data_IF_830259819560
#
_entry.id   IF_830259819560
#
_cell.length_a   1.000
_cell.length_b   1.000
_cell.length_c   1.000
_cell.angle_alpha   90.00
_cell.angle_beta   90.00
_cell.angle_gamma   90.00
#
_symmetry.space_group_name_H-M   'P 1'
#
loop_
_entity.id
_entity.type
_entity.pdbx_description
1 polymer ?
#
# COMPACT_ATOMS: atom_id res chain seq x y z
N UNK A 1 17.87 -7.49 -12.28
CA UNK A 1 16.89 -8.84 -11.52
C UNK A 1 16.12 -7.48 -10.87
N UNK A 2 14.86 -7.32 -10.86
CA UNK A 2 13.78 -7.08 -10.57
C UNK A 2 13.98 -7.18 -8.77
N UNK A 3 14.41 -6.71 -7.60
CA UNK A 3 13.56 -7.31 -6.24
C UNK A 3 12.72 -7.24 -5.85
N UNK A 4 11.53 -7.78 -5.94
CA UNK A 4 10.57 -7.82 -5.36
C UNK A 4 10.62 -8.30 -4.40
N UNK A 5 10.26 -7.72 -2.55
CA UNK A 5 10.36 -7.67 -1.40
C UNK A 5 11.55 -7.00 -0.87
N UNK A 6 11.42 -5.82 -1.41
CA UNK A 6 12.04 -4.70 -0.42
C UNK A 6 12.15 -4.55 0.58
N UNK A 7 11.51 -5.51 1.81
CA UNK A 7 11.64 -5.61 2.97
C UNK A 7 11.50 -6.99 3.78
N UNK A 8 11.77 -7.58 3.09
CA UNK A 8 12.44 -8.85 3.93
C UNK A 8 14.13 -9.39 3.35
N UNK A 9 14.93 -9.68 4.36
CA UNK A 9 16.28 -10.30 3.64
C UNK A 9 16.65 -11.85 3.12
N UNK A 10 15.24 -12.66 3.44
CA UNK A 10 14.78 -13.48 2.78
C UNK A 10 13.58 -13.64 2.30
N UNK A 11 12.61 -14.17 1.41
CA UNK A 11 11.48 -14.67 0.57
C UNK A 11 11.57 -15.67 -0.17
N UNK A 12 11.37 -16.42 0.32
CA UNK A 12 11.28 -18.09 -0.40
C UNK A 12 9.78 -18.71 -0.62
N UNK A 13 9.35 -19.41 -1.57
CA UNK A 13 8.22 -20.30 -1.41
C UNK A 13 8.87 -21.76 -1.08
N UNK A 14 8.72 -22.44 -0.30
CA UNK A 14 8.74 -23.69 0.90
C UNK A 14 7.41 -24.97 0.35
N UNK A 15 8.47 -26.15 0.00
CA UNK A 15 7.36 -26.92 -0.16
C UNK A 15 7.85 -27.98 0.64
N UNK A 16 6.91 -28.83 1.51
CA UNK A 16 6.99 -30.29 2.61
C UNK A 16 6.00 -30.87 1.71
N UNK A 17 6.17 -32.00 2.55
CA UNK A 17 5.63 -33.36 2.00
C UNK A 17 4.23 -32.79 1.93
N UNK A 18 3.29 -32.05 2.71
CA UNK A 18 1.74 -31.74 2.70
C UNK A 18 1.37 -30.17 2.56
N UNK A 19 2.30 -29.40 2.00
CA UNK A 19 2.35 -27.99 1.84
C UNK A 19 2.99 -27.12 1.29
N UNK A 20 2.39 -26.25 0.11
CA UNK A 20 3.68 -25.36 -0.36
C UNK A 20 3.12 -23.70 0.89
N UNK A 21 4.21 -23.26 1.43
CA UNK A 21 3.80 -22.12 1.88
C UNK A 21 5.06 -21.12 1.00
N UNK A 22 4.71 -19.31 1.36
CA UNK A 22 5.08 -18.74 1.22
C UNK A 22 6.09 -17.80 2.26
N UNK A 23 7.24 -18.13 2.82
CA UNK A 23 8.11 -17.97 3.98
C UNK A 23 9.10 -16.70 3.79
N UNK A 24 8.76 -15.27 4.40
CA UNK A 24 9.49 -14.52 4.43
C UNK A 24 10.21 -13.72 5.89
N UNK A 25 11.12 -12.80 5.83
CA UNK A 25 12.27 -13.09 7.09
C UNK A 25 12.96 -11.88 7.28
N UNK A 26 13.23 -11.41 8.47
CA UNK A 26 14.24 -10.33 8.44
C UNK A 26 14.81 -11.16 10.27
N UNK A 27 16.00 -10.64 9.77
CA UNK A 27 16.91 -10.55 11.69
C UNK A 27 16.01 -9.67 12.04
N UNK A 28 16.50 -10.22 13.81
CA UNK A 28 16.08 -9.37 14.70
C UNK A 28 16.58 -7.93 14.57
N UNK A 29 18.04 -7.77 14.57
CA UNK A 29 18.49 -6.69 14.47
C UNK A 29 18.63 -5.59 13.06
N UNK A 30 17.34 -6.35 12.50
CA UNK A 30 17.12 -5.68 11.23
C UNK A 30 16.41 -3.71 11.54
N UNK A 31 16.55 -2.70 11.45
CA UNK A 31 15.76 -1.82 12.15
C UNK A 31 14.09 -1.78 11.50
N UNK A 32 14.27 -2.52 10.78
CA UNK A 32 12.60 -2.47 10.18
C UNK A 32 11.83 -4.14 10.39
N UNK A 33 12.33 -5.03 11.33
CA UNK A 33 11.70 -5.97 12.13
C UNK A 33 10.46 -5.71 12.72
N UNK A 34 10.68 -4.53 13.19
CA UNK A 34 9.20 -4.43 13.69
C UNK A 34 7.52 -4.62 12.43
N UNK A 35 7.99 -4.18 11.13
CA UNK A 35 7.29 -4.76 10.09
C UNK A 35 6.94 -5.70 10.05
N UNK A 36 7.35 -7.07 10.77
CA UNK A 36 7.18 -8.63 10.50
C UNK A 36 5.86 -8.69 11.65
N UNK A 37 6.15 -7.98 12.55
CA UNK A 37 5.18 -7.93 14.09
C UNK A 37 3.92 -7.46 13.86
N UNK A 38 4.09 -6.12 12.65
CA UNK A 38 2.91 -5.32 12.38
C UNK A 38 2.05 -6.20 11.59
N UNK A 39 2.46 -6.83 10.87
CA UNK A 39 1.88 -7.52 9.44
C UNK A 39 1.48 -8.87 10.08
N UNK A 40 2.01 -9.33 11.25
CA UNK A 40 1.70 -10.86 12.08
C UNK A 40 -0.17 -10.29 12.92
N UNK A 41 0.38 -9.09 13.31
CA UNK A 41 -1.00 -8.56 14.04
C UNK A 41 -1.72 -8.14 13.52
N UNK A 42 -1.69 -7.43 12.09
CA UNK A 42 -3.18 -7.34 11.24
C UNK A 42 -4.02 -8.53 10.82
N UNK A 43 -3.00 -9.49 10.39
CA UNK A 43 -3.43 -10.55 9.46
C UNK A 43 -4.52 -11.13 10.39
N UNK A 44 -5.33 -11.16 11.53
CA UNK A 44 -6.61 -12.07 11.76
C UNK A 44 -7.71 -10.63 11.16
N UNK A 45 -7.08 -9.77 11.43
CA UNK A 45 -8.10 -8.27 10.94
C UNK A 45 -8.46 -8.26 9.06
N UNK A 46 -7.83 -8.93 8.40
CA UNK A 46 -7.64 -8.81 7.05
C UNK A 46 -8.55 -10.00 5.82
N UNK A 47 -9.23 -10.33 6.97
CA UNK A 47 -9.29 -12.61 6.36
C UNK A 47 -10.17 -12.27 4.82
N UNK A 48 -9.39 -12.86 3.71
CA UNK A 48 -9.69 -12.74 2.38
C UNK A 48 -9.25 -11.71 1.59
N UNK A 49 -8.70 -10.73 2.39
CA UNK A 49 -7.90 -9.68 1.19
C UNK A 49 -6.56 -9.94 1.41
N UNK A 50 -6.02 -9.99 2.47
CA UNK A 50 -4.41 -10.39 2.44
C UNK A 50 -4.42 -12.39 2.69
N UNK A 51 -3.09 -12.79 2.17
CA UNK A 51 -2.65 -14.32 1.63
C UNK A 51 -3.05 -14.55 3.94
N UNK A 52 -3.47 -15.98 4.46
CA UNK A 52 -3.52 -16.24 5.24
C UNK A 52 -2.02 -16.60 5.72
N UNK A 53 -2.10 -15.36 7.10
CA UNK A 53 -0.58 -16.12 8.14
C UNK A 53 -0.61 -17.96 8.61
N UNK A 54 0.13 -18.40 8.25
CA UNK A 54 0.20 -19.89 9.05
C UNK A 54 1.05 -19.29 9.98
N UNK A 55 1.88 -19.24 10.52
CA UNK A 55 2.46 -18.96 11.71
C UNK A 55 3.70 -17.84 11.51
N UNK A 56 3.63 -17.38 12.91
CA UNK A 56 5.23 -16.41 12.93
C UNK A 56 5.73 -16.80 14.20
N UNK A 57 7.06 -17.34 13.85
CA UNK A 57 8.03 -17.08 14.75
C UNK A 57 9.69 -16.47 14.71
N UNK A 58 9.72 -16.60 15.85
CA UNK A 58 11.38 -15.76 16.42
C UNK A 58 12.33 -17.15 16.96
N UNK A 59 13.35 -17.34 15.74
CA UNK A 59 14.40 -18.09 16.09
C UNK A 59 15.87 -18.01 15.31
N UNK A 60 16.73 -18.55 16.56
CA UNK A 60 18.24 -18.25 15.60
C UNK A 60 18.72 -16.72 15.51
N UNK A 61 17.58 -15.68 15.95
CA UNK A 61 17.91 -13.83 15.54
C UNK A 61 17.32 -14.01 14.23
N UNK A 62 16.48 -14.32 13.55
CA UNK A 62 15.19 -14.18 12.68
C UNK A 62 13.91 -14.41 13.28
N UNK A 63 13.17 -13.24 12.79
CA UNK A 63 11.48 -13.46 12.72
C UNK A 63 10.83 -13.62 11.17
N UNK A 64 10.40 -14.34 11.23
CA UNK A 64 10.10 -15.89 9.85
C UNK A 64 8.42 -15.60 10.20
N UNK A 65 7.85 -15.27 9.07
CA UNK A 65 6.33 -15.18 8.68
C UNK A 65 6.25 -16.52 7.82
N UNK A 66 5.02 -16.82 7.18
CA UNK A 66 4.81 -17.90 6.83
C UNK A 66 3.47 -17.35 6.23
N UNK A 67 3.10 -17.54 5.23
CA UNK A 67 1.73 -17.72 4.63
C UNK A 67 1.17 -18.31 3.67
N UNK A 68 -0.16 -18.50 3.40
CA UNK A 68 -0.54 -19.75 2.52
C UNK A 68 0.26 -19.34 0.86
N UNK A 69 0.74 -20.40 0.32
CA UNK A 69 1.24 -20.05 -1.24
C UNK A 69 0.39 -19.61 -2.07
N UNK A 70 -0.09 -18.57 -2.68
CA UNK A 70 -0.70 -17.73 -3.64
C UNK A 70 -0.38 -18.45 -4.89
N UNK A 71 -1.31 -18.71 -5.86
CA UNK A 71 -0.65 -19.25 -7.51
C UNK A 71 -1.51 -17.96 -7.96
N UNK A 72 -0.46 -16.86 -8.73
CA UNK A 72 -1.29 -15.67 -9.19
C UNK A 72 0.21 -15.00 -9.89
N UNK A 73 -0.06 -13.80 -9.94
CA UNK A 73 0.67 -13.04 -10.79
C UNK A 73 0.72 -11.33 -10.26
N UNK A 74 1.96 -10.70 -10.09
CA UNK A 74 1.62 -9.29 -9.42
C UNK A 74 0.65 -7.91 -10.58
N UNK A 75 0.11 -7.11 -10.03
CA UNK A 75 -1.14 -6.83 -10.65
C UNK A 75 -0.02 -5.77 -11.50
N UNK A 76 -0.96 -5.80 -12.52
CA UNK A 76 -0.85 -4.77 -14.32
C UNK A 76 -1.81 -3.64 -14.28
N UNK A 77 -1.25 -2.74 -13.63
CA UNK A 77 -1.40 -1.00 -13.86
C UNK A 77 -1.36 -0.11 -14.90
N UNK A 78 -1.44 -0.74 -15.67
CA UNK A 78 -1.43 -0.17 -17.73
C UNK A 78 -2.66 0.28 -17.60
N UNK A 79 -2.91 1.06 -18.97
CA UNK A 79 -4.45 1.47 -19.22
C UNK A 79 -5.33 0.08 -19.73
N UNK A 80 -6.24 -0.16 -19.64
CA UNK A 80 -7.31 -1.09 -19.81
C UNK A 80 -6.56 -2.87 -19.40
N UNK A 81 -5.37 -2.87 -18.24
CA UNK A 81 -5.04 -4.13 -17.42
C UNK A 81 -6.75 -4.36 -17.01
N UNK A 82 -6.59 -6.25 -17.30
CA UNK A 82 -8.16 -6.50 -16.90
C UNK A 82 -7.75 -6.93 -15.13
N UNK A 83 -6.28 -6.50 -14.45
CA UNK A 83 -6.17 -6.55 -12.90
C UNK A 83 -6.96 -5.58 -12.20
N UNK A 84 -7.15 -4.41 -12.80
CA UNK A 84 -8.05 -3.03 -12.01
C UNK A 84 -9.01 -3.53 -11.56
N UNK A 85 -9.64 -3.88 -12.19
CA UNK A 85 -11.16 -4.23 -11.53
C UNK A 85 -10.97 -5.07 -9.82
N UNK A 86 -10.03 -6.56 -10.80
CA UNK A 86 -9.82 -7.04 -9.29
C UNK A 86 -9.22 -6.15 -7.86
N UNK A 87 -8.42 -5.28 -8.17
CA UNK A 87 -7.22 -4.92 -7.31
C UNK A 87 -8.53 -3.49 -6.52
N UNK A 88 -9.38 -2.47 -7.39
CA UNK A 88 -10.38 -1.68 -6.96
C UNK A 88 -11.07 -2.67 -5.92
N UNK A 89 -11.91 -3.71 -6.29
CA UNK A 89 -12.89 -4.57 -5.35
C UNK A 89 -12.33 -5.25 -4.17
N UNK A 90 -10.56 -5.53 -4.04
CA UNK A 90 -10.25 -5.59 -2.65
C UNK A 90 -10.02 -4.44 -1.69
N UNK A 91 -9.73 -3.05 -2.56
CA UNK A 91 -9.54 -1.53 -1.93
C UNK A 91 -10.74 -1.62 -1.19
N UNK A 92 -12.38 -2.13 -2.36
CA UNK A 92 -13.73 -1.46 -1.31
C UNK A 92 -13.42 -2.45 -0.76
N UNK A 93 -13.05 -3.85 -0.39
CA UNK A 93 -13.26 -4.53 0.50
C UNK A 93 -13.30 -4.25 2.19
N UNK A 94 -11.66 -3.65 1.48
CA UNK A 94 -10.73 -2.94 2.65
C UNK A 94 -11.05 -1.87 3.23
N UNK A 95 -11.76 -1.01 2.51
CA UNK A 95 -12.77 0.36 3.22
C UNK A 95 -13.59 -0.01 4.62
N UNK A 96 -14.16 -0.83 4.43
CA UNK A 96 -15.04 -1.98 5.35
C UNK A 96 -14.61 -2.13 6.51
N UNK A 97 -13.30 -2.21 6.98
CA UNK A 97 -12.63 -2.66 8.11
C UNK A 97 -12.32 -1.41 8.75
N UNK A 98 -12.82 -1.39 10.13
CA UNK A 98 -12.74 -0.04 11.34
C UNK A 98 -10.97 -0.66 11.38
N UNK A 99 -10.58 0.48 12.01
CA UNK A 99 -8.96 0.47 12.30
C UNK A 99 -9.30 -0.38 13.64
N UNK A 100 -8.51 -1.53 13.62
CA UNK A 100 -8.22 -2.62 14.29
C UNK A 100 -8.04 -1.70 16.40
N UNK A 101 -7.53 -2.11 17.31
CA UNK A 101 -7.41 -1.87 18.38
C UNK A 101 -5.95 -2.16 18.64
N UNK A 102 -4.79 -1.69 17.60
CA UNK A 102 -3.79 -1.85 17.35
C UNK A 102 -2.67 -0.42 17.66
N UNK A 103 -1.76 -0.28 17.94
CA UNK A 103 -1.10 0.69 17.61
C UNK A 103 -0.06 0.84 16.31
N UNK A 104 -1.57 1.72 15.52
CA UNK A 104 -1.15 1.96 14.24
C UNK A 104 -0.78 3.53 14.24
N UNK A 105 0.23 3.63 13.21
CA UNK A 105 0.47 5.22 12.96
C UNK A 105 -0.61 5.82 11.92
N UNK A 106 -0.94 7.16 12.34
CA UNK A 106 -2.25 7.24 11.59
C UNK A 106 -1.70 8.10 10.90
N UNK A 107 -2.27 8.75 9.61
CA UNK A 107 -1.95 9.20 8.61
C UNK A 107 -1.87 11.13 8.45
N UNK A 108 -2.42 11.58 9.59
CA UNK A 108 -2.04 12.51 10.09
C UNK A 108 -0.20 12.67 10.80
N UNK A 109 -0.29 12.04 11.49
CA UNK A 109 1.06 11.44 12.09
C UNK A 109 2.37 11.22 10.59
N UNK A 110 1.91 10.41 9.92
CA UNK A 110 2.91 10.07 8.70
C UNK A 110 3.30 11.48 7.70
N UNK A 111 2.37 11.97 7.66
CA UNK A 111 1.98 13.15 6.48
C UNK A 111 2.24 14.41 7.34
N UNK A 112 2.92 14.60 8.19
CA UNK A 112 2.93 15.90 9.18
C UNK A 112 4.18 16.61 8.30
N UNK A 113 5.26 15.84 8.43
CA UNK A 113 6.26 17.01 7.52
C UNK A 113 6.11 16.95 6.50
N UNK A 114 5.20 16.73 5.29
CA UNK A 114 5.11 16.78 3.91
C UNK A 114 3.68 17.94 4.05
N UNK A 115 2.97 18.32 4.94
CA UNK A 115 1.81 19.33 5.09
C UNK A 115 2.82 20.67 5.05
N UNK A 116 2.22 21.85 3.99
CA UNK A 116 2.44 22.98 4.49
C UNK A 116 1.28 23.48 5.42
N UNK A 117 0.04 23.83 5.64
CA UNK A 117 -0.37 24.01 6.84
C UNK A 117 -1.09 22.85 7.48
N UNK A 118 -0.61 22.96 8.94
CA UNK A 118 -0.79 21.86 9.84
C UNK A 118 -2.62 21.23 9.93
N UNK A 119 -2.97 22.51 9.85
CA UNK A 119 -4.66 22.44 9.63
C UNK A 119 -5.28 21.61 8.41
N UNK A 120 -4.52 21.13 7.09
CA UNK A 120 -4.59 20.23 6.49
C UNK A 120 -4.62 18.68 7.08
N UNK A 121 -3.80 18.54 8.08
CA UNK A 121 -3.55 17.13 8.72
C UNK A 121 -4.96 16.61 9.25
N UNK A 122 -6.00 17.40 9.52
CA UNK A 122 -7.35 17.26 9.77
C UNK A 122 -7.88 16.39 8.97
N UNK A 123 -7.77 16.56 7.66
CA UNK A 123 -8.65 16.26 5.88
C UNK A 123 -8.39 14.58 6.21
N UNK A 124 -6.87 14.13 6.61
CA UNK A 124 -6.42 13.34 6.67
C UNK A 124 -6.94 11.70 7.56
N UNK A 125 -7.19 12.60 8.65
CA UNK A 125 -7.74 11.41 10.10
C UNK A 125 -8.88 10.93 9.91
N UNK A 126 -8.69 9.89 10.34
CA UNK A 126 -10.02 8.88 10.31
C UNK A 126 -10.16 7.37 10.82
N UNK A 127 -11.30 6.36 11.34
CA UNK A 127 -11.13 5.16 11.77
C UNK A 127 -11.48 4.37 11.01
N UNK A 128 -10.40 4.71 9.49
CA UNK A 128 -10.69 2.72 8.82
C UNK A 128 -9.27 2.04 8.94
N UNK A 129 -8.97 1.06 8.93
CA UNK A 129 -7.74 0.33 8.22
C UNK A 129 -7.33 0.73 6.74
N UNK A 130 -6.07 1.08 6.40
CA UNK A 130 -5.49 1.69 5.51
C UNK A 130 -4.69 0.66 5.14
N UNK A 131 -4.29 0.39 3.84
CA UNK A 131 -2.74 -0.19 3.58
C UNK A 131 -1.47 0.40 3.13
N UNK A 132 -1.95 1.94 2.41
CA UNK A 132 -1.14 2.79 2.16
C UNK A 132 0.52 2.51 1.11
N UNK A 133 0.35 1.29 0.91
CA UNK A 133 1.48 0.70 0.19
C UNK A 133 0.91 0.14 -1.57
N UNK A 134 0.15 0.98 -1.98
CA UNK A 134 -0.08 -0.11 -3.70
C UNK A 134 0.40 -0.03 -4.73
N UNK A 135 1.90 -0.17 -4.21
CA UNK A 135 2.94 -0.69 -5.45
C UNK A 135 2.26 -1.93 -5.87
N UNK A 136 2.68 -2.16 -7.49
CA UNK A 136 1.92 -3.42 -7.93
C UNK A 136 2.90 -4.58 -7.16
N UNK A 137 3.88 -4.25 -7.12
CA UNK A 137 4.68 -5.92 -6.88
C UNK A 137 3.61 -6.29 -5.10
N UNK A 138 3.06 -5.50 -4.48
CA UNK A 138 1.85 -5.59 -3.47
C UNK A 138 0.94 -6.58 -3.71
N UNK A 139 0.26 -6.79 -4.55
CA UNK A 139 -0.84 -7.10 -4.66
C UNK A 139 -0.59 -8.07 -5.91
N UNK A 140 -1.24 -9.25 -5.30
CA UNK A 140 -1.23 -10.51 -6.24
C UNK A 140 -2.50 -10.92 -6.57
N UNK A 141 -2.69 -10.59 -8.09
CA UNK A 141 -4.00 -11.42 -8.82
C UNK A 141 -3.85 -12.53 -8.53
N UNK A 142 -5.46 -12.99 -8.14
CA UNK A 142 -5.03 -15.08 -8.04
C UNK A 142 -6.72 -15.01 -8.77
N UNK A 143 -6.52 -15.10 -9.92
CA UNK A 143 -8.09 -15.47 -10.37
C UNK A 143 -8.58 -14.03 -10.85
N UNK A 144 -9.73 -14.05 -10.38
CA UNK A 144 -10.81 -12.50 -10.30
C UNK A 144 -10.74 -12.01 -8.68
N UNK A 145 -9.49 -12.30 -8.13
CA UNK A 145 -9.35 -11.91 -6.68
C UNK A 145 -8.06 -10.81 -6.67
N UNK A 146 -7.88 -9.91 -6.06
CA UNK A 146 -6.19 -9.31 -5.74
C UNK A 146 -6.19 -9.41 -4.17
N UNK A 147 -4.70 -10.27 -3.76
CA UNK A 147 -4.51 -10.14 -2.24
C UNK A 147 -3.60 -9.31 -2.39
N UNK A 148 -3.14 -8.37 -0.70
CA UNK A 148 -2.81 -7.42 -0.94
C UNK A 148 -1.41 -7.82 0.33
N UNK A 149 -0.08 -7.86 0.24
CA UNK A 149 0.58 -8.49 1.28
C UNK A 149 1.59 -7.34 1.01
N UNK A 150 2.38 -7.31 2.59
CA UNK A 150 3.25 -6.32 2.84
C UNK A 150 2.28 -5.08 3.69
N UNK A 151 1.59 -5.69 4.87
CA UNK A 151 1.24 -5.33 5.45
C UNK A 151 1.67 -4.07 6.54
N UNK A 152 3.25 -4.01 6.85
CA UNK A 152 4.26 -2.88 7.25
C UNK A 152 3.80 -2.10 7.51
N UNK A 153 3.33 -1.19 6.51
CA UNK A 153 3.19 -0.15 6.56
C UNK A 153 2.07 0.53 7.45
N UNK A 154 0.68 -0.07 7.52
CA UNK A 154 -0.45 0.10 7.37
C UNK A 154 -0.40 1.01 8.59
N UNK A 155 -1.93 1.47 7.88
CA UNK A 155 -2.01 3.01 9.22
C UNK A 155 -3.18 2.89 9.17
N UNK A 156 -3.51 4.24 10.00
CA UNK A 156 -5.58 4.59 10.20
C UNK A 156 -5.74 6.27 9.93
N UNK A 157 -6.47 6.11 9.06
CA UNK A 157 -7.02 7.57 8.26
C UNK A 157 -8.60 7.49 7.88
N UNK A 158 -8.39 8.53 6.93
CA UNK A 158 -9.54 8.80 6.33
C UNK A 158 -10.08 7.51 4.85
N UNK A 159 -10.71 7.09 4.76
CA UNK A 159 -10.76 5.76 3.60
C UNK A 159 -10.82 6.29 2.22
N UNK A 160 -10.73 7.66 2.08
CA UNK A 160 -10.20 7.48 0.55
C UNK A 160 -9.20 8.25 0.34
N UNK A 161 -7.93 7.49 1.51
CA UNK A 161 -6.53 7.90 1.22
C UNK A 161 -6.01 6.51 0.13
N UNK A 162 -6.73 5.64 0.71
CA UNK A 162 -5.75 3.99 -0.32
C UNK A 162 -6.22 4.62 -2.05
N UNK A 163 -7.44 4.54 -2.43
CA UNK A 163 -7.90 4.89 -3.52
C UNK A 163 -6.53 6.39 -4.39
N UNK A 164 -6.82 7.30 -3.19
CA UNK A 164 -6.11 8.58 -4.02
C UNK A 164 -4.31 8.24 -3.90
N UNK A 165 -3.67 7.08 -2.64
CA UNK A 165 -2.21 6.83 -2.67
C UNK A 165 -2.44 5.80 -4.28
N UNK A 166 -3.46 5.00 -5.09
CA UNK A 166 -3.09 3.90 -5.42
C UNK A 166 -2.80 4.84 -6.64
N UNK A 167 -3.80 5.66 -7.12
CA UNK A 167 -4.50 6.89 -7.95
C UNK A 167 -2.37 7.42 -8.70
N UNK A 168 -1.28 7.15 -8.03
CA UNK A 168 0.00 7.66 -8.16
C UNK A 168 0.41 6.91 -8.72
N UNK A 169 0.32 5.65 -8.35
CA UNK A 169 0.81 3.83 -9.20
C UNK A 169 0.06 3.92 -10.65
N UNK A 170 -1.42 4.23 -10.94
CA UNK A 170 -1.49 4.47 -12.37
C UNK A 170 -1.01 5.18 -13.02
N UNK A 171 -1.02 6.34 -12.65
CA UNK A 171 0.05 7.86 -13.54
C UNK A 171 1.44 7.31 -13.72
N UNK A 172 1.63 6.58 -12.65
CA UNK A 172 3.40 6.09 -12.80
C UNK A 172 3.64 4.59 -13.85
N UNK A 173 2.11 4.49 -14.11
CA UNK A 173 2.09 3.03 -15.32
C UNK A 173 1.20 3.44 -16.11
N UNK A 174 1.37 4.74 -16.45
CA UNK A 174 0.98 5.66 -17.93
C UNK A 174 -0.46 6.08 -17.88
N UNK A 175 -1.42 5.94 -17.07
CA UNK A 175 -2.46 6.89 -17.04
C UNK A 175 -2.31 8.17 -16.82
N UNK A 176 -3.00 9.07 -17.52
CA UNK A 176 -3.60 10.56 -17.19
C UNK A 176 -3.89 10.64 -15.77
N UNK A 177 -3.58 11.87 -15.32
CA UNK A 177 -4.74 12.04 -13.38
C UNK A 177 -5.98 12.23 -14.07
N UNK A 178 -6.65 12.40 -15.05
CA UNK A 178 -7.41 12.46 -15.45
C UNK A 178 -8.65 11.25 -14.97
N UNK A 179 -7.61 9.94 -16.17
CA UNK A 179 -8.01 8.33 -16.20
C UNK A 179 -7.67 7.88 -14.63
N UNK A 180 -6.71 8.41 -13.99
CA UNK A 180 -6.76 8.00 -12.51
C UNK A 180 -7.33 8.50 -11.67
N UNK A 181 -8.00 9.78 -11.55
CA UNK A 181 -9.40 10.05 -10.76
C UNK A 181 -10.30 9.08 -10.97
N UNK A 182 -10.83 8.84 -12.73
CA UNK A 182 -11.98 8.89 -12.91
C UNK A 182 -11.79 7.17 -12.23
N UNK A 183 -10.54 6.14 -12.14
CA UNK A 183 -10.76 4.85 -11.96
C UNK A 183 -10.67 5.19 -10.44
N UNK A 184 -9.95 5.83 -9.76
CA UNK A 184 -10.01 6.15 -8.26
C UNK A 184 -11.76 6.46 -7.83
N UNK A 185 -12.70 7.24 -8.97
CA UNK A 185 -14.03 7.41 -8.21
C UNK A 185 -15.09 6.48 -8.65
N UNK A 186 -14.07 4.83 -8.68
CA UNK A 186 -15.06 3.71 -8.68
C UNK A 186 -15.25 3.33 -7.05
N UNK A 187 -14.39 3.50 -6.54
CA UNK A 187 -14.08 3.33 -5.07
C UNK A 187 -15.29 4.70 -3.97
N UNK A 188 -15.96 3.91 -3.42
CA UNK A 188 -17.06 4.74 -2.74
C UNK A 188 -16.57 5.87 -1.71
N UNK A 189 -15.65 5.92 -1.15
CA UNK A 189 -15.04 6.45 -0.11
C UNK A 189 -14.23 7.45 -0.96
N UNK A 190 -14.06 7.74 -1.91
CA UNK A 190 -13.83 8.29 -3.29
C UNK A 190 -14.51 9.47 -3.23
N UNK A 191 -15.79 9.81 -3.79
CA UNK A 191 -17.04 9.96 -3.48
C UNK A 191 -16.76 11.01 -2.13
N UNK A 192 -17.21 10.27 -1.47
CA UNK A 192 -16.95 11.27 -0.36
C UNK A 192 -15.97 12.32 0.05
N UNK A 193 -14.93 12.25 -0.41
CA UNK A 193 -13.61 12.78 -0.40
C UNK A 193 -14.02 14.15 -0.65
N UNK A 194 -13.45 15.19 0.45
CA UNK A 194 -13.36 17.07 0.27
C UNK A 194 -12.62 16.95 -0.90
N UNK A 195 -13.20 17.72 -1.67
CA UNK A 195 -12.47 18.38 -2.88
C UNK A 195 -10.94 19.37 -2.46
N UNK A 196 -11.16 20.12 -1.17
CA UNK A 196 -9.75 20.71 -0.46
C UNK A 196 -8.45 19.38 0.40
N UNK A 197 -9.72 18.34 0.93
CA UNK A 197 -8.80 17.56 1.23
C UNK A 197 -7.63 16.42 0.45
N UNK A 198 -8.47 16.00 -1.00
CA UNK A 198 -7.57 16.02 -2.25
C UNK A 198 -6.59 17.02 -2.16
N UNK A 199 -7.06 18.46 -2.65
CA UNK A 199 -5.68 19.07 -2.99
C UNK A 199 -5.06 19.06 -1.91
N UNK A 200 -4.97 18.65 -0.37
CA UNK A 200 -4.01 18.75 0.39
C UNK A 200 -3.32 17.45 0.48
N UNK A 201 -3.84 16.46 -0.31
CA UNK A 201 -2.95 15.20 -0.38
C UNK A 201 -2.50 15.49 -1.10
N UNK A 202 -2.50 16.11 -2.67
CA UNK A 202 -1.85 16.39 -3.69
C UNK A 202 -0.23 16.43 -3.67
N UNK A 203 -0.75 18.00 -2.67
CA UNK A 203 0.42 18.80 -2.29
C UNK A 203 1.38 18.53 -1.92
N UNK A 204 0.75 17.23 -0.91
CA UNK A 204 1.56 16.78 0.28
C UNK A 204 2.16 15.31 -0.34
N UNK A 205 1.59 14.94 -1.35
CA UNK A 205 2.14 13.51 -1.85
C UNK A 205 3.15 14.16 -2.83
N UNK A 206 3.30 15.44 -3.59
CA UNK A 206 4.43 15.67 -4.44
C UNK A 206 5.40 16.15 -3.52
N UNK A 207 5.48 16.49 -2.22
CA UNK A 207 6.53 16.99 -1.28
C UNK A 207 7.18 15.71 -0.32
N UNK A 208 6.34 14.59 -0.51
CA UNK A 208 6.77 13.17 -0.08
C UNK A 208 7.82 12.69 -1.12
N UNK A 209 7.03 12.44 -2.44
CA UNK A 209 8.14 12.28 -3.44
C UNK A 209 9.14 12.53 -3.99
N UNK A 210 9.06 13.94 -3.66
CA UNK A 210 10.58 15.07 -3.83
C UNK A 210 11.64 15.02 -2.87
N UNK A 211 11.30 14.85 -1.28
CA UNK A 211 11.82 13.96 -0.38
C UNK A 211 12.39 12.75 -0.87
N UNK A 212 11.51 11.49 -1.18
CA UNK A 212 12.04 9.98 -1.81
C UNK A 212 12.83 10.00 -2.68
N UNK A 213 13.11 10.86 -3.66
CA UNK A 213 13.59 11.32 -4.81
C UNK A 213 15.05 11.37 -4.14
N UNK A 214 15.11 12.83 -3.97
CA UNK A 214 16.26 13.06 -3.59
C UNK A 214 17.31 12.43 -2.51
N UNK A 215 16.52 11.69 -1.59
CA UNK A 215 17.24 10.80 -0.93
C UNK A 215 17.49 9.23 -1.44
N UNK A 216 17.17 8.98 -2.63
CA UNK A 216 17.31 7.99 -3.39
C UNK A 216 18.07 7.59 -3.85
N UNK A 217 19.02 6.46 -4.33
CA UNK A 217 20.80 6.74 -4.80
C UNK A 217 20.29 5.90 -6.52
N UNK A 218 19.22 5.32 -6.41
CA UNK A 218 18.52 5.10 -7.64
C UNK A 218 17.56 5.82 -8.37
N UNK A 219 17.39 5.72 -9.69
CA UNK A 219 16.12 6.80 -10.55
C UNK A 219 14.42 5.75 -10.22
N UNK A 220 14.60 4.84 -8.96
CA UNK A 220 13.28 3.62 -9.11
C UNK A 220 12.03 5.03 -8.27
N UNK A 221 12.39 6.33 -7.96
CA UNK A 221 10.97 6.96 -7.13
C UNK A 221 11.12 7.79 -8.33
N UNK A 222 11.57 8.44 -9.26
CA UNK A 222 11.65 9.01 -10.77
C UNK A 222 10.30 8.68 -10.93
N UNK A 223 9.63 7.40 -11.49
CA UNK A 223 7.59 7.79 -11.71
C UNK A 223 7.07 7.96 -11.28
N UNK A 224 7.29 8.05 -9.65
CA UNK A 224 6.42 8.29 -8.42
C UNK A 224 6.29 9.79 -8.25
N UNK A 225 7.57 9.93 -8.19
CA UNK A 225 7.73 11.88 -8.36
C UNK A 225 6.87 12.89 -9.16
N UNK A 226 7.05 11.88 -10.54
CA UNK A 226 6.64 12.92 -12.07
C UNK A 226 5.14 12.37 -11.53
N UNK A 227 4.73 11.15 -11.19
CA UNK A 227 2.82 10.95 -11.19
C UNK A 227 2.32 11.75 -10.06
N UNK A 228 3.15 12.71 -9.08
CA UNK A 228 2.53 13.13 -7.67
C UNK A 228 2.70 14.83 -8.45
N UNK A 229 4.15 15.37 -8.90
CA UNK A 229 3.64 16.48 -9.55
C UNK A 229 2.39 16.36 -10.64
N UNK A 230 2.59 15.65 -11.88
CA UNK A 230 1.61 15.31 -12.81
C UNK A 230 0.03 15.69 -12.02
N UNK A 231 -0.46 14.76 -10.89
CA UNK A 231 -1.55 15.39 -10.50
C UNK A 231 -2.02 16.48 -9.57
N UNK A 232 -0.50 16.86 -8.81
CA UNK A 232 -0.62 18.19 -8.23
C UNK A 232 -0.85 19.14 -9.10
N UNK A 233 -0.91 19.10 -9.90
CA UNK A 233 -0.99 20.48 -11.50
C UNK A 233 -2.54 20.05 -12.13
N UNK A 234 -2.64 18.73 -12.51
CA UNK A 234 -4.14 18.84 -12.74
C UNK A 234 -5.14 18.99 -11.79
N UNK A 235 -4.86 19.16 -10.56
CA UNK A 235 -5.87 19.57 -9.12
C UNK A 235 -5.46 21.02 -9.13
N UNK A 236 -4.85 21.87 -9.49
CA UNK A 236 -5.18 23.37 -9.62
C UNK A 236 -5.83 24.24 -10.44
N UNK A 237 -6.20 23.28 -11.23
CA UNK A 237 -7.15 23.51 -12.98
C UNK A 237 -8.28 23.46 -12.30
#
# INVERSE_FOLDING_TARGET
MIRAGLNSAIAARVTTANRTMFVKGLPLDHPRVWTQTREAHISPHVPGIAPRLLWHCEADGWSLLAFEHLEGHHADYTPDSPDLPAVMASMIQLSHIPAPALDLKTMPHRLRDYVDDPADLTWFAGNHLLHTEWNPHNILVTGHHARLVDWGWASTGAPWIDPALWLLWLIAHGHTPEQAEQAAATHPAWLEAPTEGLNALARTQRRLWDSIATQSHDDWANPMQEAAISWEEYRRH
#
